data_IF_376981307430
#
_entry.id   IF_376981307430
#
_cell.length_a   1.000
_cell.length_b   1.000
_cell.length_c   1.000
_cell.angle_alpha   90.00
_cell.angle_beta   90.00
_cell.angle_gamma   90.00
#
_symmetry.space_group_name_H-M   'P 1'
#
loop_
_entity.id
_entity.type
_entity.pdbx_description
1 polymer ?
#
# COMPACT_ATOMS: atom_id res chain seq x y z
N UNK A 1 -13.94 -16.36 -13.74
CA UNK A 1 -14.13 -15.37 -12.84
C UNK A 1 -12.95 -14.71 -11.88
N UNK A 2 -12.25 -14.25 -12.35
CA UNK A 2 -10.89 -14.04 -11.99
C UNK A 2 -10.95 -12.50 -10.48
N UNK A 3 -10.27 -13.25 -9.43
CA UNK A 3 -10.27 -12.42 -8.13
C UNK A 3 -8.98 -11.16 -8.35
N UNK A 4 -9.80 -9.88 -7.87
CA UNK A 4 -8.53 -9.01 -8.18
C UNK A 4 -8.52 -8.32 -7.35
N UNK A 5 -7.62 -7.89 -6.36
CA UNK A 5 -7.39 -7.30 -4.94
C UNK A 5 -6.81 -6.05 -5.35
N UNK A 6 -7.33 -4.96 -5.26
CA UNK A 6 -7.24 -3.25 -5.48
C UNK A 6 -6.82 -3.25 -4.24
N UNK A 7 -5.94 -1.88 -3.81
CA UNK A 7 -4.80 -1.18 -3.17
C UNK A 7 -5.27 0.25 -3.36
N UNK A 8 -6.33 1.11 -2.01
CA UNK A 8 -6.04 2.09 -2.14
C UNK A 8 -5.43 2.96 -0.99
N UNK A 9 -4.69 3.93 -1.34
CA UNK A 9 -3.73 4.46 -0.65
C UNK A 9 -3.80 6.13 -0.42
N UNK A 10 -4.07 6.66 0.63
CA UNK A 10 -4.23 8.26 0.76
C UNK A 10 -4.19 9.06 2.10
N UNK A 11 -4.11 10.28 2.64
CA UNK A 11 -3.88 10.56 3.43
C UNK A 11 -5.01 10.20 4.44
N UNK A 12 -6.11 10.71 3.63
CA UNK A 12 -7.20 10.38 4.28
C UNK A 12 -8.16 9.94 3.92
N UNK A 13 -8.84 8.75 3.36
CA UNK A 13 -9.07 8.17 2.29
C UNK A 13 -11.08 8.25 2.67
N UNK A 14 -11.66 8.25 1.85
CA UNK A 14 -13.08 8.42 1.98
C UNK A 14 -13.95 7.15 1.73
N UNK A 15 -13.98 6.38 2.75
CA UNK A 15 -13.86 4.80 2.76
C UNK A 15 -15.44 4.80 1.87
N UNK A 16 -16.69 5.65 2.27
CA UNK A 16 -17.89 5.75 1.91
C UNK A 16 -17.89 6.06 0.46
N UNK A 17 -17.10 6.65 -0.14
CA UNK A 17 -16.87 7.88 -1.39
C UNK A 17 -16.42 6.61 -2.37
N UNK A 18 -15.38 5.79 -1.71
CA UNK A 18 -14.51 4.42 -2.53
C UNK A 18 -15.32 3.08 -2.58
N UNK A 19 -16.30 2.94 -1.62
CA UNK A 19 -17.52 2.21 -1.61
C UNK A 19 -18.65 2.18 -2.47
N UNK A 20 -19.07 3.77 -2.72
CA UNK A 20 -20.43 3.86 -3.78
C UNK A 20 -19.75 3.82 -5.45
N UNK A 21 -18.42 4.04 -5.35
CA UNK A 21 -17.57 3.94 -6.68
C UNK A 21 -17.28 2.59 -6.94
N UNK A 22 -17.12 1.34 -6.11
CA UNK A 22 -16.93 0.36 -6.43
C UNK A 22 -18.36 -0.51 -6.48
N UNK A 23 -19.22 -0.11 -5.59
CA UNK A 23 -20.67 -0.92 -6.11
C UNK A 23 -21.34 -0.15 -7.28
N UNK A 24 -20.91 0.99 -7.97
CA UNK A 24 -21.62 1.79 -8.88
C UNK A 24 -20.80 0.70 -10.42
N UNK A 25 -19.99 0.45 -10.67
CA UNK A 25 -19.51 -0.95 -10.87
C UNK A 25 -20.44 -2.30 -10.94
N UNK A 26 -20.45 -2.46 -9.98
CA UNK A 26 -21.17 -3.92 -10.28
C UNK A 26 -22.01 -3.91 -11.12
N UNK A 27 -22.17 -5.88 -11.86
CA UNK A 27 -22.66 -6.23 -12.90
C UNK A 27 -22.10 -7.77 -12.18
N UNK A 28 -23.46 -7.86 -11.37
CA UNK A 28 -23.64 -9.75 -11.33
C UNK A 28 -24.16 -10.48 -12.67
N UNK A 29 -24.50 -10.16 -13.79
CA UNK A 29 -25.31 -10.71 -15.20
C UNK A 29 -23.77 -11.03 -15.37
N UNK A 30 -22.75 -9.74 -16.14
CA UNK A 30 -21.66 -9.79 -17.13
C UNK A 30 -20.30 -10.15 -16.08
N UNK A 31 -20.24 -10.11 -15.08
CA UNK A 31 -18.83 -9.97 -14.62
C UNK A 31 -17.97 -10.68 -14.90
N UNK A 32 -16.79 -10.18 -15.32
CA UNK A 32 -15.85 -10.88 -15.69
C UNK A 32 -14.62 -11.35 -14.44
N UNK A 33 -14.76 -10.48 -13.59
CA UNK A 33 -13.85 -10.04 -12.25
C UNK A 33 -14.50 -10.21 -10.62
N UNK A 34 -13.89 -10.61 -10.15
CA UNK A 34 -14.51 -10.51 -8.42
C UNK A 34 -13.18 -9.43 -7.71
N UNK A 35 -13.86 -8.21 -7.43
CA UNK A 35 -12.80 -7.46 -7.04
C UNK A 35 -12.97 -7.58 -5.51
N UNK A 36 -12.10 -6.98 -4.49
CA UNK A 36 -12.13 -6.71 -2.63
C UNK A 36 -11.03 -5.33 -3.04
N UNK A 37 -11.40 -4.51 -2.49
CA UNK A 37 -10.63 -3.49 -2.58
C UNK A 37 -10.10 -3.17 -0.75
N UNK A 38 -8.82 -3.36 -0.47
CA UNK A 38 -8.01 -2.63 0.64
C UNK A 38 -7.72 -1.36 0.67
N UNK A 39 -7.43 -0.71 1.89
CA UNK A 39 -7.33 0.66 2.01
C UNK A 39 -5.85 0.91 2.86
N UNK A 40 -4.88 1.87 2.68
CA UNK A 40 -4.01 2.15 3.54
C UNK A 40 -4.21 3.82 4.00
N UNK A 41 -4.45 4.09 4.98
CA UNK A 41 -4.66 5.39 4.84
C UNK A 41 -3.59 5.92 6.06
N UNK A 42 -2.40 6.89 5.67
CA UNK A 42 -1.18 7.13 5.44
C UNK A 42 -1.57 8.32 7.19
N UNK A 43 -1.99 8.55 7.45
CA UNK A 43 -2.70 8.65 8.96
C UNK A 43 -2.47 7.87 9.76
N UNK A 44 -1.67 8.36 10.89
CA UNK A 44 -0.90 7.16 11.44
C UNK A 44 -2.14 6.56 12.66
N UNK A 45 -2.55 8.10 13.17
CA UNK A 45 -4.11 8.14 14.36
C UNK A 45 -5.24 7.03 13.61
N UNK A 46 -5.24 6.63 11.99
CA UNK A 46 -6.04 6.23 11.65
C UNK A 46 -5.80 4.38 11.10
N UNK A 47 -3.84 4.36 10.85
CA UNK A 47 -3.66 3.54 10.28
C UNK A 47 -3.67 1.78 11.29
N UNK A 48 -3.32 2.49 12.57
CA UNK A 48 -2.97 1.84 13.85
C UNK A 48 -4.60 1.40 14.37
N UNK A 49 -5.97 2.44 14.16
CA UNK A 49 -7.15 1.79 15.01
C UNK A 49 -8.27 1.25 14.24
N UNK A 50 -7.77 1.49 12.63
CA UNK A 50 -8.67 0.78 12.02
C UNK A 50 -8.58 -0.99 11.41
N UNK A 51 -9.29 -2.01 11.21
CA UNK A 51 -9.25 -2.84 10.64
C UNK A 51 -8.89 -2.79 8.98
N UNK A 52 -7.56 -3.49 8.58
CA UNK A 52 -7.54 -3.17 6.86
C UNK A 52 -8.45 -3.86 6.43
N UNK A 53 -9.27 -3.34 5.58
CA UNK A 53 -10.26 -3.96 4.45
C UNK A 53 -12.11 -4.05 4.78
N UNK A 54 -12.39 -3.64 3.34
CA UNK A 54 -13.28 -3.95 3.08
C UNK A 54 -13.14 -5.79 2.27
N UNK A 55 -13.89 -6.58 2.82
CA UNK A 55 -14.09 -8.43 3.18
C UNK A 55 -15.07 -8.62 1.97
N UNK A 56 -15.55 -7.93 1.12
CA UNK A 56 -16.81 -8.12 0.47
C UNK A 56 -16.45 -8.12 -0.49
N UNK A 57 -16.44 -9.20 -1.49
CA UNK A 57 -16.10 -9.61 -2.97
C UNK A 57 -16.98 -8.79 -4.14
N UNK A 58 -16.89 -7.75 -4.73
CA UNK A 58 -18.35 -6.91 -5.32
C UNK A 58 -18.20 -7.96 -6.99
N UNK A 59 -18.78 -8.31 -7.81
CA UNK A 59 -18.45 -8.87 -9.12
C UNK A 59 -18.94 -7.69 -10.22
N UNK A 60 -17.61 -7.50 -10.68
CA UNK A 60 -17.53 -6.72 -11.53
C UNK A 60 -17.44 -6.91 -13.17
N UNK A 61 -17.61 -6.31 -14.18
CA UNK A 61 -17.30 -6.60 -15.21
C UNK A 61 -16.27 -5.80 -15.93
N UNK A 62 -15.51 -4.83 -15.79
CA UNK A 62 -14.87 -4.64 -16.15
C UNK A 62 -13.74 -3.23 -15.13
N UNK A 63 -12.63 -3.64 -14.64
CA UNK A 63 -11.61 -3.99 -13.57
C UNK A 63 -10.92 -2.32 -13.68
N UNK A 64 -11.13 -2.29 -15.58
CA UNK A 64 -9.78 -0.93 -16.07
C UNK A 64 -10.01 -0.06 -16.24
N UNK A 65 -12.03 -0.29 -16.21
CA UNK A 65 -12.62 1.14 -16.02
C UNK A 65 -13.25 1.76 -14.14
N UNK A 66 -13.10 0.29 -13.23
CA UNK A 66 -12.55 1.36 -11.92
C UNK A 66 -11.59 1.65 -11.76
N UNK A 67 -10.17 1.15 -12.26
CA UNK A 67 -8.90 1.48 -11.33
C UNK A 67 -8.81 2.93 -11.94
N UNK A 68 -9.12 2.82 -13.77
CA UNK A 68 -9.15 4.36 -14.41
C UNK A 68 -10.04 5.47 -13.38
N UNK A 69 -11.03 5.50 -12.51
CA UNK A 69 -11.91 5.71 -11.76
C UNK A 69 -11.16 6.29 -10.33
N UNK A 70 -10.86 5.07 -10.09
CA UNK A 70 -10.32 5.12 -8.68
C UNK A 70 -8.93 6.28 -8.35
N UNK A 71 -8.12 6.05 -9.51
CA UNK A 71 -7.02 6.62 -9.76
C UNK A 71 -6.94 8.14 -10.16
N UNK A 72 -8.20 8.82 -10.46
CA UNK A 72 -8.34 9.97 -10.20
C UNK A 72 -8.64 11.07 -9.40
N UNK A 73 -8.61 10.01 -7.68
CA UNK A 73 -9.07 10.64 -6.58
C UNK A 73 -7.76 10.02 -5.73
N UNK A 74 -7.41 9.16 -5.86
CA UNK A 74 -6.38 8.61 -4.89
C UNK A 74 -5.03 7.59 -5.66
N UNK A 75 -4.22 7.26 -4.88
CA UNK A 75 -3.27 6.27 -5.52
C UNK A 75 -4.00 4.92 -5.48
N UNK A 76 -3.74 4.19 -6.83
CA UNK A 76 -4.49 2.59 -7.00
C UNK A 76 -3.34 2.07 -7.54
N UNK A 77 -3.39 0.84 -7.08
CA UNK A 77 -2.54 -0.24 -7.33
C UNK A 77 -3.18 -1.66 -7.47
N UNK A 78 -3.07 -2.64 -8.72
CA UNK A 78 -3.13 -4.13 -8.50
C UNK A 78 -2.29 -4.83 -7.87
N UNK A 79 -3.06 -5.52 -6.82
CA UNK A 79 -2.31 -6.70 -5.86
C UNK A 79 -2.32 -7.75 -6.70
N UNK A 80 -1.09 -8.79 -6.70
CA UNK A 80 -0.98 -9.72 -6.99
C UNK A 80 -1.74 -11.17 -5.65
N UNK A 81 -2.42 -12.01 -6.32
CA UNK A 81 -3.14 -12.83 -5.39
C UNK A 81 -1.93 -13.96 -5.44
N UNK A 82 -1.41 -13.94 -4.40
CA UNK A 82 -0.31 -14.99 -3.89
C UNK A 82 -1.32 -15.78 -3.43
N UNK A 83 -1.67 -16.75 -3.79
CA UNK A 83 -2.50 -18.43 -3.44
C UNK A 83 -1.58 -18.79 -1.99
N UNK A 84 -2.41 -18.37 -1.20
CA UNK A 84 -2.45 -18.39 0.19
C UNK A 84 -1.48 -18.35 1.08
N UNK A 85 -1.82 -17.53 2.17
CA UNK A 85 -0.48 -16.96 2.83
C UNK A 85 -0.28 -15.69 2.51
N UNK A 86 -0.44 -14.13 2.93
CA UNK A 86 0.49 -13.21 3.73
C UNK A 86 1.96 -13.71 3.63
N UNK A 87 2.17 -13.93 2.69
CA UNK A 87 4.37 -13.88 2.47
C UNK A 87 4.51 -12.27 2.43
N UNK A 88 4.01 -11.78 2.62
CA UNK A 88 4.32 -9.91 2.96
C UNK A 88 5.66 -9.65 3.62
N UNK A 89 6.68 -9.80 3.61
CA UNK A 89 7.92 -9.54 3.80
C UNK A 89 8.07 -8.25 4.55
N UNK A 90 8.78 -8.29 5.76
CA UNK A 90 8.30 -7.72 6.83
C UNK A 90 9.86 -7.29 7.51
N UNK A 91 10.49 -6.68 6.05
CA UNK A 91 11.88 -5.90 6.42
C UNK A 91 11.77 -5.08 7.42
N UNK A 92 13.42 -4.81 8.08
CA UNK A 92 13.64 -4.19 8.85
C UNK A 92 14.82 -4.18 9.05
N UNK A 93 14.91 -2.86 9.10
CA UNK A 93 16.51 -2.33 9.02
C UNK A 93 16.14 -1.46 10.65
N UNK A 94 17.98 -1.01 11.37
CA UNK A 94 17.86 -0.30 12.62
C UNK A 94 18.93 0.68 12.51
N UNK A 95 18.51 1.63 12.49
CA UNK A 95 19.20 2.96 12.06
C UNK A 95 19.03 4.05 14.26
N UNK A 96 20.26 3.82 14.12
CA UNK A 96 20.65 5.14 15.74
C UNK A 96 19.87 3.98 16.41
N UNK A 97 20.03 2.83 16.64
CA UNK A 97 19.11 2.01 17.74
C UNK A 97 17.55 2.18 17.16
N UNK A 98 16.83 2.67 16.28
CA UNK A 98 15.85 2.65 16.12
C UNK A 98 15.04 1.31 15.20
N UNK A 99 14.33 0.51 15.40
CA UNK A 99 13.84 -0.53 14.65
C UNK A 99 12.65 0.04 13.64
N UNK A 100 13.06 0.07 12.53
CA UNK A 100 12.17 1.00 10.89
C UNK A 100 11.26 -1.02 10.56
N UNK A 101 10.37 -1.07 10.31
CA UNK A 101 9.99 -2.36 9.83
C UNK A 101 9.02 -1.64 8.11
N UNK A 102 9.03 -2.11 7.32
CA UNK A 102 8.42 -2.13 6.44
C UNK A 102 6.99 -2.96 6.45
N UNK A 103 5.85 -2.60 5.41
CA UNK A 103 5.15 -3.77 4.99
C UNK A 103 5.30 -3.83 3.36
N UNK A 104 5.90 -5.07 3.04
CA UNK A 104 5.70 -5.36 1.58
C UNK A 104 4.57 -6.11 0.81
N UNK A 105 4.27 -5.19 -0.53
CA UNK A 105 2.96 -5.32 -1.48
C UNK A 105 3.56 -5.62 -2.57
N UNK A 106 3.16 -6.80 -3.21
CA UNK A 106 3.60 -7.25 -4.28
C UNK A 106 1.95 -6.55 -5.16
N UNK A 107 2.94 -5.94 -6.42
CA UNK A 107 1.90 -5.37 -7.15
C UNK A 107 1.55 -6.04 -9.12
N UNK A 108 0.62 -5.96 -9.49
CA UNK A 108 0.52 -7.08 -10.38
C UNK A 108 1.24 -5.94 -11.70
N UNK A 109 1.78 -4.72 -11.69
CA UNK A 109 2.89 -3.97 -12.85
C UNK A 109 3.93 -4.03 -12.36
N UNK A 110 4.37 -5.52 -11.80
CA UNK A 110 6.04 -5.79 -12.04
C UNK A 110 6.64 -4.92 -11.41
N UNK A 111 6.00 -4.55 -9.58
CA UNK A 111 6.89 -3.73 -8.83
C UNK A 111 6.55 -4.16 -7.64
N UNK A 112 7.40 -3.95 -6.23
CA UNK A 112 7.28 -4.24 -5.01
C UNK A 112 7.14 -2.71 -4.37
N UNK A 113 6.06 -2.58 -3.57
CA UNK A 113 5.76 -1.62 -2.82
C UNK A 113 5.83 -1.90 -1.14
N UNK A 114 6.68 -1.29 -0.79
CA UNK A 114 7.31 -1.05 0.74
C UNK A 114 7.11 -0.11 1.74
N UNK A 115 5.98 0.11 2.33
CA UNK A 115 5.21 1.05 2.96
C UNK A 115 5.67 1.30 4.77
N UNK A 116 6.02 2.10 5.79
CA UNK A 116 6.27 2.12 6.87
C UNK A 116 5.54 1.45 7.81
N UNK A 117 5.41 0.44 9.03
CA UNK A 117 5.06 0.16 8.97
C UNK A 117 5.62 0.45 10.80
N UNK A 118 4.08 1.05 12.04
CA UNK A 118 4.13 1.00 13.36
C UNK A 118 4.89 0.15 14.35
N UNK A 119 5.80 -1.06 14.53
CA UNK A 119 5.28 -1.69 15.81
C UNK A 119 5.90 -0.59 16.73
N UNK A 120 5.01 -0.62 17.96
CA UNK A 120 4.73 -0.02 18.61
C UNK A 120 5.82 -0.21 20.08
N UNK A 121 6.81 0.18 19.47
CA UNK A 121 7.97 0.10 20.53
C UNK A 121 8.53 1.12 20.81
N UNK A 122 8.21 2.57 20.14
CA UNK A 122 8.86 3.81 20.34
C UNK A 122 8.07 4.85 19.61
N UNK A 123 8.01 6.38 19.81
CA UNK A 123 7.35 7.58 19.14
C UNK A 123 8.25 7.80 18.08
N UNK A 124 9.53 7.57 17.69
CA UNK A 124 9.88 8.02 16.66
C UNK A 124 9.44 7.48 15.19
N UNK A 125 8.82 6.38 15.84
CA UNK A 125 8.12 5.73 14.64
C UNK A 125 6.85 6.07 13.93
N UNK A 126 6.12 6.71 14.57
CA UNK A 126 5.06 7.74 14.92
C UNK A 126 5.35 9.22 14.24
N UNK A 127 6.14 9.43 14.66
CA UNK A 127 6.37 10.75 14.02
C UNK A 127 7.15 10.82 12.43
N UNK A 128 8.00 9.76 12.23
CA UNK A 128 8.45 9.63 10.94
C UNK A 128 6.83 9.36 10.19
N UNK A 129 5.83 7.98 10.55
CA UNK A 129 4.34 8.14 9.89
C UNK A 129 3.80 9.74 9.76
N UNK A 130 3.70 10.43 10.79
CA UNK A 130 2.86 11.59 10.66
C UNK A 130 3.61 12.50 9.54
N UNK A 131 4.94 12.50 9.30
CA UNK A 131 5.90 13.09 8.59
C UNK A 131 5.48 12.51 6.91
N UNK A 132 5.34 11.11 6.84
CA UNK A 132 4.92 10.78 5.48
C UNK A 132 4.09 11.33 4.23
N UNK A 133 2.93 11.64 4.84
CA UNK A 133 1.95 12.57 4.32
C UNK A 133 2.66 14.41 3.55
N UNK A 134 3.43 14.75 4.35
CA UNK A 134 4.12 15.36 3.80
C UNK A 134 5.07 15.90 2.89
N UNK A 135 5.98 14.46 2.68
CA UNK A 135 6.89 14.07 1.82
C UNK A 135 6.64 13.93 0.19
N UNK A 136 7.38 14.14 -0.91
CA UNK A 136 6.85 14.28 -1.92
C UNK A 136 6.66 12.46 -1.87
N UNK A 137 5.44 12.50 -3.02
CA UNK A 137 4.91 11.15 -3.77
C UNK A 137 5.81 9.87 -3.75
N UNK A 138 7.17 10.02 -4.24
CA UNK A 138 8.48 9.01 -4.46
C UNK A 138 9.12 8.67 -3.12
N UNK A 139 8.88 9.54 -2.05
CA UNK A 139 9.61 9.39 -1.13
C UNK A 139 8.28 8.59 0.29
N UNK A 140 6.95 8.46 -0.23
CA UNK A 140 5.66 8.03 0.47
C UNK A 140 5.96 6.60 1.12
N UNK A 141 6.62 6.13 0.28
CA UNK A 141 6.72 4.63 0.15
C UNK A 141 7.80 4.01 -0.82
N UNK A 142 8.81 3.03 -0.31
CA UNK A 142 10.02 2.59 -1.19
C UNK A 142 8.97 1.49 -2.62
N UNK A 143 9.66 2.08 -3.81
CA UNK A 143 9.03 1.03 -4.99
C UNK A 143 10.60 0.36 -5.68
N UNK A 144 10.20 -0.88 -5.81
CA UNK A 144 11.29 -2.01 -6.43
C UNK A 144 11.12 -2.43 -7.32
N UNK A 145 11.61 -2.52 -8.25
CA UNK A 145 11.24 -3.17 -9.62
C UNK A 145 11.56 -4.73 -9.16
N UNK A 146 10.35 -5.47 -9.82
CA UNK A 146 10.54 -7.03 -9.88
C UNK A 146 11.65 -7.52 -10.72
N UNK A 147 12.78 -8.37 -10.66
CA UNK A 147 13.50 -9.01 -11.50
C UNK A 147 13.14 -10.42 -12.07
N UNK A 148 12.65 -10.24 -13.31
CA UNK A 148 12.44 -12.00 -13.98
C UNK A 148 11.23 -11.61 -13.28
N UNK A 149 10.00 -10.71 -12.95
CA UNK A 149 8.44 -10.97 -12.52
C UNK A 149 8.91 -11.50 -10.88
N UNK A 150 10.36 -11.75 -10.48
CA UNK A 150 10.42 -12.04 -9.03
C UNK A 150 10.98 -11.09 -8.02
N UNK A 151 10.28 -11.31 -6.60
CA UNK A 151 10.78 -10.45 -5.65
C UNK A 151 12.30 -10.52 -5.68
N UNK A 152 13.16 -8.75 -5.64
CA UNK A 152 14.48 -8.57 -5.17
C UNK A 152 14.74 -9.36 -4.03
N UNK A 153 16.37 -9.68 -4.53
CA UNK A 153 16.96 -10.72 -3.15
C UNK A 153 16.70 -9.61 -1.57
N UNK A 154 17.05 -10.66 -0.42
CA UNK A 154 16.64 -9.71 0.63
C UNK A 154 17.83 -8.63 1.15
N UNK A 155 18.85 -8.42 1.00
CA UNK A 155 20.23 -7.47 0.79
C UNK A 155 20.12 -6.56 0.22
N UNK A 156 19.72 -6.62 -1.35
CA UNK A 156 18.91 -5.82 -1.71
C UNK A 156 17.87 -4.93 -1.43
N UNK A 157 16.30 -5.60 -0.69
CA UNK A 157 15.72 -4.86 -0.03
C UNK A 157 15.92 -3.70 1.40
N UNK A 158 16.67 -4.75 1.73
CA UNK A 158 17.16 -3.67 3.08
C UNK A 158 18.37 -2.33 2.81
N UNK A 159 19.22 -2.93 1.92
CA UNK A 159 20.17 -1.60 1.59
C UNK A 159 19.38 -0.47 0.86
N UNK A 160 18.34 -1.06 -0.27
CA UNK A 160 17.56 0.60 -0.42
C UNK A 160 16.32 1.01 0.78
N UNK A 161 15.94 0.15 1.36
CA UNK A 161 14.67 0.60 2.81
C UNK A 161 15.70 1.28 3.65
N UNK A 162 17.34 0.85 4.07
CA UNK A 162 17.84 1.62 4.86
C UNK A 162 17.95 3.10 4.48
N UNK A 163 19.19 3.14 2.98
CA UNK A 163 18.67 4.54 2.27
C UNK A 163 17.17 5.35 2.35
N UNK A 164 16.11 4.71 1.99
CA UNK A 164 14.99 5.13 2.13
C UNK A 164 14.34 5.44 3.49
N UNK A 165 14.53 5.01 4.40
CA UNK A 165 14.51 5.42 5.81
C UNK A 165 15.57 6.97 6.23
N UNK A 166 16.69 6.64 6.07
CA UNK A 166 17.68 7.55 6.27
C UNK A 166 17.07 8.76 5.20
N UNK A 167 16.81 8.81 3.59
CA UNK A 167 16.07 10.24 3.50
C UNK A 167 15.08 10.31 3.76
N UNK A 168 14.32 9.52 4.40
CA UNK A 168 12.23 10.36 4.99
C UNK A 168 13.16 11.02 6.56
N UNK A 169 14.00 10.56 7.39
CA UNK A 169 14.43 11.20 8.55
C UNK A 169 14.97 12.34 8.46
N UNK A 170 16.05 12.35 7.14
CA UNK A 170 17.18 13.75 7.08
C UNK A 170 15.94 14.88 6.38
N UNK A 171 14.69 14.31 5.53
CA UNK A 171 13.99 15.13 4.92
C UNK A 171 13.28 16.81 5.76
N UNK A 172 13.55 17.54 5.43
CA UNK A 172 12.80 18.97 5.67
C UNK A 172 11.39 19.11 5.77
N UNK A 173 10.00 19.68 6.11
CA UNK A 173 8.75 19.49 5.61
C UNK A 173 8.59 21.17 5.78
N UNK A 174 8.54 21.97 4.69
CA UNK A 174 8.32 23.56 4.85
C UNK A 174 7.37 23.95 5.44
N UNK A 175 7.66 24.40 6.87
CA UNK A 175 6.17 24.77 7.25
C UNK A 175 5.61 26.38 6.60
#
# INVERSE_FOLDING_TARGET
MELRLGFVIGEKIDCNKVRETLYAHENKQTASCRVILNFMEMDPDIFLSRPFSSTEEVLIKDSDLLEAELSQSYDFVWVEVLGGIERHGHPSVTISDIEYEGKLIHTLDNRVLIFLRDILIDNHGRELLRKICHVPKPLQWLTLPKKDGKTPPPDYILDEMEQWVRKLIAYKIDE
#
